data_IF_969737865603
#
_entry.id   IF_969737865603
#
_cell.length_a   1.000
_cell.length_b   1.000
_cell.length_c   1.000
_cell.angle_alpha   90.00
_cell.angle_beta   90.00
_cell.angle_gamma   90.00
#
_symmetry.space_group_name_H-M   'P 1'
#
loop_
_entity.id
_entity.type
_entity.pdbx_description
1 polymer ?
#
# COMPACT_ATOMS: atom_id res chain seq x y z
N UNK A 1 -21.82 -16.85 -8.21
CA UNK A 1 -21.71 -15.11 -8.55
C UNK A 1 -22.64 -14.72 -7.53
N UNK A 2 -22.69 -13.72 -7.06
CA UNK A 2 -23.84 -12.82 -6.25
C UNK A 2 -23.86 -11.09 -7.00
N UNK A 3 -25.15 -11.11 -7.47
CA UNK A 3 -25.23 -9.90 -8.19
C UNK A 3 -26.57 -8.98 -6.83
N UNK A 4 -25.82 -7.66 -6.71
CA UNK A 4 -26.35 -6.45 -5.71
C UNK A 4 -26.35 -4.80 -7.12
N UNK A 5 -27.54 -5.05 -7.22
CA UNK A 5 -28.68 -3.80 -8.08
C UNK A 5 -28.58 -2.59 -6.92
N UNK A 6 -28.35 -1.37 -7.55
CA UNK A 6 -28.33 0.03 -7.04
C UNK A 6 -29.36 -0.32 -5.67
N UNK A 7 -29.24 0.60 -5.13
CA UNK A 7 -30.23 0.65 -3.68
C UNK A 7 -30.21 -0.71 -2.77
N UNK A 8 -30.10 -1.77 -3.36
CA UNK A 8 -29.84 -2.71 -2.05
C UNK A 8 -28.47 -2.65 -1.18
N UNK A 9 -28.82 -3.71 0.03
CA UNK A 9 -27.70 -3.65 0.84
C UNK A 9 -25.87 -4.46 0.53
N UNK A 10 -25.44 -3.73 0.74
CA UNK A 10 -23.88 -4.80 0.02
C UNK A 10 -24.10 -5.78 0.93
N UNK A 11 -23.32 -7.42 0.51
CA UNK A 11 -22.85 -8.84 1.20
C UNK A 11 -22.07 -8.07 2.24
N UNK A 12 -22.18 -9.11 3.46
CA UNK A 12 -21.38 -9.09 5.06
C UNK A 12 -20.18 -9.76 4.59
N UNK A 13 -19.91 -10.66 3.68
CA UNK A 13 -19.18 -11.56 3.32
C UNK A 13 -18.55 -11.27 1.92
N UNK A 14 -17.41 -10.80 1.57
CA UNK A 14 -17.01 -11.53 -0.17
C UNK A 14 -15.55 -12.08 -0.36
N UNK A 15 -15.34 -12.96 -0.99
CA UNK A 15 -13.94 -13.30 -1.60
C UNK A 15 -13.05 -11.98 -2.79
N UNK A 16 -13.71 -11.72 -3.23
CA UNK A 16 -13.58 -10.88 -4.70
C UNK A 16 -14.97 -10.08 -5.30
N UNK A 17 -14.79 -8.74 -5.21
CA UNK A 17 -15.70 -7.81 -5.75
C UNK A 17 -15.67 -7.30 -6.67
N UNK A 18 -16.06 -6.83 -8.10
CA UNK A 18 -16.52 -6.25 -8.90
C UNK A 18 -17.76 -4.86 -9.42
N UNK A 19 -17.39 -3.94 -9.43
CA UNK A 19 -18.04 -2.66 -10.14
C UNK A 19 -18.84 -2.54 -11.73
N UNK A 20 -19.46 -2.82 -11.91
CA UNK A 20 -19.34 -2.67 -13.46
C UNK A 20 -20.12 -0.75 -14.24
N UNK A 21 -18.81 -0.29 -14.49
CA UNK A 21 -18.64 0.69 -14.34
C UNK A 21 -18.96 1.15 -16.02
N UNK A 22 -19.43 2.21 -16.54
CA UNK A 22 -19.90 2.12 -17.97
C UNK A 22 -20.96 3.31 -18.51
N UNK A 23 -21.45 3.62 -19.92
CA UNK A 23 -22.76 4.27 -19.82
C UNK A 23 -24.04 3.22 -19.82
N UNK A 24 -25.19 3.92 -18.87
CA UNK A 24 -26.09 3.18 -19.03
C UNK A 24 -27.36 3.51 -20.44
N UNK A 25 -27.68 2.84 -20.84
CA UNK A 25 -28.53 2.87 -21.69
C UNK A 25 -29.88 4.21 -21.24
N UNK A 26 -30.01 5.08 -21.39
CA UNK A 26 -31.35 6.01 -21.20
C UNK A 26 -32.17 6.58 -22.57
N UNK A 27 -33.65 5.14 -22.73
CA UNK A 27 -34.79 5.39 -24.18
C UNK A 27 -35.28 3.92 -24.15
N UNK A 28 -35.57 3.83 -25.44
CA UNK A 28 -36.36 2.73 -26.06
C UNK A 28 -35.52 1.47 -25.88
N UNK A 29 -35.53 0.66 -25.32
CA UNK A 29 -35.49 -0.73 -25.10
C UNK A 29 -34.97 -1.79 -26.53
N UNK A 30 -35.58 -1.59 -27.37
CA UNK A 30 -35.18 -2.22 -28.56
C UNK A 30 -34.10 -1.92 -28.85
N UNK A 31 -33.65 -0.42 -28.99
CA UNK A 31 -32.49 -0.25 -29.76
C UNK A 31 -31.16 -0.10 -29.13
N UNK A 32 -31.31 -0.56 -27.73
CA UNK A 32 -30.17 -0.31 -26.97
C UNK A 32 -29.22 -1.77 -26.35
N UNK A 33 -28.16 -1.69 -26.33
CA UNK A 33 -27.22 -2.58 -25.66
C UNK A 33 -27.35 -2.93 -24.28
N UNK A 34 -27.49 -3.65 -23.82
CA UNK A 34 -27.97 -4.22 -22.59
C UNK A 34 -26.42 -4.82 -22.24
N UNK A 35 -24.90 -3.85 -22.63
CA UNK A 35 -24.14 -4.59 -22.25
C UNK A 35 -23.54 -4.95 -20.42
N UNK A 36 -24.29 -5.10 -19.44
CA UNK A 36 -24.21 -5.02 -18.66
C UNK A 36 -24.92 -7.01 -18.26
N UNK A 37 -25.82 -6.90 -18.99
CA UNK A 37 -26.49 -8.07 -18.27
C UNK A 37 -25.82 -9.15 -19.87
N UNK A 38 -25.32 -8.73 -20.79
CA UNK A 38 -24.40 -9.39 -21.37
C UNK A 38 -22.81 -9.77 -20.30
N UNK A 39 -22.13 -8.73 -19.80
CA UNK A 39 -21.21 -8.96 -18.92
C UNK A 39 -21.49 -9.68 -17.73
N UNK A 40 -22.80 -9.96 -17.04
CA UNK A 40 -23.04 -10.83 -16.30
C UNK A 40 -22.82 -12.39 -16.84
N UNK A 41 -23.46 -12.43 -18.20
CA UNK A 41 -23.71 -13.83 -18.10
C UNK A 41 -22.39 -14.17 -19.09
N UNK A 42 -21.23 -13.15 -19.02
CA UNK A 42 -19.97 -13.75 -19.68
C UNK A 42 -18.90 -13.93 -18.36
N UNK A 43 -19.35 -13.19 -17.51
CA UNK A 43 -18.95 -13.52 -15.98
C UNK A 43 -19.21 -14.74 -15.53
N UNK A 44 -20.64 -15.30 -15.54
CA UNK A 44 -21.09 -16.30 -15.20
C UNK A 44 -20.14 -17.57 -16.45
N UNK A 45 -20.08 -17.51 -17.41
CA UNK A 45 -19.49 -18.68 -19.00
C UNK A 45 -18.16 -18.58 -17.86
N UNK A 46 -17.59 -17.57 -17.77
CA UNK A 46 -16.14 -17.83 -17.49
C UNK A 46 -15.45 -18.37 -15.42
N UNK A 47 -16.99 -18.60 -15.30
CA UNK A 47 -16.43 -19.32 -14.20
C UNK A 47 -16.32 -18.05 -12.70
N UNK A 48 -16.72 -16.83 -13.04
CA UNK A 48 -16.21 -16.00 -11.72
C UNK A 48 -17.26 -16.05 -10.80
N UNK A 49 -16.91 -16.08 -9.57
CA UNK A 49 -17.91 -16.82 -8.12
C UNK A 49 -17.65 -15.39 -6.70
N UNK A 50 -17.25 -14.31 -7.41
CA UNK A 50 -16.95 -13.06 -6.44
C UNK A 50 -18.65 -12.64 -6.55
N UNK A 51 -18.70 -10.86 -6.15
CA UNK A 51 -19.80 -10.04 -6.00
C UNK A 51 -19.50 -9.36 -7.35
N UNK A 52 -20.59 -9.04 -7.80
CA UNK A 52 -20.87 -7.92 -8.95
C UNK A 52 -21.90 -6.92 -8.52
N UNK A 53 -21.60 -5.57 -8.48
CA UNK A 53 -22.08 -4.15 -8.23
C UNK A 53 -22.41 -3.46 -9.68
N UNK A 54 -23.85 -3.85 -9.96
CA UNK A 54 -24.45 -2.92 -10.36
C UNK A 54 -25.16 -1.80 -10.43
N UNK A 55 -24.63 -0.79 -11.58
CA UNK A 55 -25.36 0.68 -10.80
C UNK A 55 -27.15 0.74 -10.87
N UNK A 56 -27.68 -0.26 -12.12
CA UNK A 56 -28.87 -0.31 -12.21
C UNK A 56 -29.64 -0.90 -11.56
N UNK A 57 -31.31 -0.45 -11.24
CA UNK A 57 -31.80 -0.80 -10.35
C UNK A 57 -32.15 -2.16 -10.91
N UNK A 58 -32.57 -3.30 -9.78
CA UNK A 58 -33.46 -4.59 -10.22
C UNK A 58 -34.17 -4.43 -11.76
N UNK A 59 -35.07 -4.09 -11.10
CA UNK A 59 -36.57 -4.01 -12.16
C UNK A 59 -36.57 -2.41 -13.19
N UNK A 60 -35.56 -2.11 -13.38
CA UNK A 60 -35.33 -0.98 -14.19
C UNK A 60 -35.96 0.35 -13.95
N UNK A 61 -36.10 -0.07 -12.94
CA UNK A 61 -37.16 1.18 -12.13
C UNK A 61 -36.23 2.12 -11.61
N UNK A 62 -36.12 3.61 -12.33
CA UNK A 62 -34.85 4.45 -11.65
C UNK A 62 -36.11 4.92 -10.13
N UNK A 63 -35.72 4.93 -9.22
CA UNK A 63 -36.32 5.97 -7.56
C UNK A 63 -35.72 7.61 -8.46
N UNK A 64 -36.87 8.13 -7.57
CA UNK A 64 -36.57 9.88 -7.67
C UNK A 64 -35.45 10.18 -6.74
N UNK A 65 -35.19 9.30 -5.71
CA UNK A 65 -33.93 9.59 -5.18
C UNK A 65 -32.89 9.54 -5.53
N UNK A 66 -32.19 10.56 -6.42
CA UNK A 66 -31.26 10.86 -6.89
C UNK A 66 -29.94 11.02 -5.97
N UNK A 67 -30.40 11.14 -4.78
CA UNK A 67 -28.79 11.38 -3.66
C UNK A 67 -28.67 9.73 -3.64
N UNK A 68 -29.60 9.02 -3.10
CA UNK A 68 -29.19 7.54 -2.75
C UNK A 68 -28.15 6.95 -3.84
N UNK A 69 -29.17 6.91 -4.95
CA UNK A 69 -28.43 5.98 -6.17
C UNK A 69 -26.28 6.69 -5.96
N UNK A 70 -26.58 8.09 -5.90
CA UNK A 70 -24.88 8.45 -6.11
C UNK A 70 -24.20 8.06 -4.80
N UNK A 71 -25.32 8.08 -3.62
CA UNK A 71 -24.18 7.37 -2.27
C UNK A 71 -24.06 5.71 -2.72
N UNK A 72 -24.65 5.10 -3.23
CA UNK A 72 -24.90 3.60 -3.22
C UNK A 72 -23.49 3.52 -4.42
N UNK A 73 -23.65 4.37 -5.28
CA UNK A 73 -22.47 4.20 -6.68
C UNK A 73 -21.47 3.85 -5.80
N UNK A 74 -21.24 5.83 -5.29
CA UNK A 74 -19.98 6.08 -4.56
C UNK A 74 -19.36 4.47 -3.70
N UNK A 75 -20.10 4.23 -2.69
CA UNK A 75 -19.86 3.58 -1.72
C UNK A 75 -19.41 1.93 -2.81
N UNK A 76 -20.10 1.76 -3.67
CA UNK A 76 -19.58 0.11 -4.80
C UNK A 76 -18.85 0.28 -5.20
N UNK A 77 -17.80 1.49 -5.76
CA UNK A 77 -16.90 1.71 -6.45
C UNK A 77 -15.41 1.80 -5.87
N UNK A 78 -15.88 2.28 -3.87
CA UNK A 78 -14.94 2.13 -2.84
C UNK A 78 -14.88 0.53 -2.38
N UNK A 79 -15.69 -0.18 -2.62
CA UNK A 79 -15.51 -1.27 -1.76
C UNK A 79 -15.47 -2.21 -3.25
N UNK A 80 -15.61 -2.09 -4.49
CA UNK A 80 -14.74 -2.79 -4.99
C UNK A 80 -13.82 -3.46 -5.21
N UNK A 81 -13.53 -4.45 -5.17
CA UNK A 81 -11.67 -4.67 -5.98
C UNK A 81 -11.31 -4.55 -7.74
N UNK A 82 -12.16 -4.79 -8.00
CA UNK A 82 -12.22 -4.06 -9.50
C UNK A 82 -13.04 -3.40 -10.25
N UNK A 83 -12.74 -2.48 -11.15
CA UNK A 83 -13.87 -1.75 -11.88
C UNK A 83 -13.61 -1.92 -12.80
N UNK A 84 -14.31 -2.53 -13.52
CA UNK A 84 -14.62 -3.05 -15.09
C UNK A 84 -15.19 -1.53 -15.90
N UNK A 85 -14.56 -1.12 -16.39
CA UNK A 85 -14.92 -0.03 -17.54
C UNK A 85 -15.16 -0.08 -18.53
N UNK A 86 -16.46 -0.67 -19.19
CA UNK A 86 -16.77 -1.00 -20.42
C UNK A 86 -17.11 0.37 -21.03
N UNK A 87 -16.59 0.82 -22.15
CA UNK A 87 -16.71 1.87 -23.50
C UNK A 87 -17.39 1.79 -24.35
N UNK A 88 -18.87 1.56 -24.68
CA UNK A 88 -19.45 1.34 -26.13
C UNK A 88 -19.20 2.58 -26.71
N UNK A 89 -18.95 3.86 -26.89
CA UNK A 89 -19.38 4.99 -26.63
C UNK A 89 -19.76 5.43 -28.25
N UNK A 90 -21.00 5.84 -28.46
CA UNK A 90 -21.57 5.62 -29.78
C UNK A 90 -22.26 7.26 -28.88
N UNK A 91 -22.50 8.56 -30.01
CA UNK A 91 -22.41 9.89 -29.76
C UNK A 91 -23.66 10.22 -29.78
N UNK A 92 -24.58 9.40 -30.47
CA UNK A 92 -25.93 9.32 -30.56
C UNK A 92 -26.90 8.55 -29.30
N UNK A 93 -26.20 7.52 -29.07
CA UNK A 93 -26.97 6.57 -28.56
C UNK A 93 -26.79 6.17 -26.96
N UNK A 94 -25.25 6.55 -26.73
CA UNK A 94 -24.59 5.93 -25.01
C UNK A 94 -23.29 6.24 -25.23
N UNK A 95 -23.33 8.12 -25.14
CA UNK A 95 -22.07 9.12 -25.11
C UNK A 95 -21.39 8.71 -24.27
N UNK A 96 -21.79 8.10 -22.73
CA UNK A 96 -21.11 8.32 -21.47
C UNK A 96 -20.31 9.05 -20.97
N UNK A 97 -20.98 10.53 -20.55
CA UNK A 97 -20.37 11.61 -20.65
C UNK A 97 -19.73 11.43 -18.24
N UNK A 98 -21.07 10.66 -17.63
CA UNK A 98 -20.37 10.68 -16.53
C UNK A 98 -19.59 10.19 -15.92
N UNK A 99 -19.04 8.41 -17.07
CA UNK A 99 -18.28 7.57 -16.90
C UNK A 99 -16.88 8.56 -17.35
N UNK A 100 -16.84 9.57 -18.01
CA UNK A 100 -15.45 10.12 -18.03
C UNK A 100 -15.20 10.51 -16.82
N UNK A 101 -16.12 11.24 -16.16
CA UNK A 101 -15.75 11.90 -14.51
C UNK A 101 -14.88 10.87 -13.19
N UNK A 102 -15.72 9.72 -13.82
CA UNK A 102 -15.88 8.40 -12.50
C UNK A 102 -14.46 7.92 -13.24
N UNK A 103 -14.00 7.74 -14.88
CA UNK A 103 -12.92 6.96 -14.96
C UNK A 103 -11.62 8.28 -15.04
N UNK A 104 -12.07 9.88 -14.71
CA UNK A 104 -11.08 10.57 -14.47
C UNK A 104 -10.52 10.28 -12.94
N UNK A 105 -11.59 10.64 -11.94
CA UNK A 105 -11.44 10.14 -10.86
C UNK A 105 -10.56 8.96 -10.38
N UNK A 106 -11.15 7.47 -11.18
CA UNK A 106 -10.20 6.34 -10.62
C UNK A 106 -9.26 5.84 -11.10
N UNK A 107 -8.49 6.51 -12.06
CA UNK A 107 -7.11 6.66 -12.64
C UNK A 107 -6.34 7.02 -11.82
N UNK A 108 -7.07 8.65 -11.23
CA UNK A 108 -5.66 9.17 -10.58
C UNK A 108 -5.95 8.06 -9.07
N UNK A 109 -6.98 8.18 -8.53
CA UNK A 109 -7.00 7.63 -7.09
C UNK A 109 -6.42 6.17 -6.80
N UNK A 110 -6.89 5.00 -7.65
CA UNK A 110 -6.67 3.89 -7.47
C UNK A 110 -6.47 2.91 -8.86
N UNK A 111 -5.57 3.12 -10.08
CA UNK A 111 -5.60 2.49 -11.11
C UNK A 111 -5.16 1.14 -11.40
N UNK A 112 -4.80 0.84 -10.08
CA UNK A 112 -4.56 -1.10 -10.15
C UNK A 112 -6.06 -1.95 -10.18
N UNK A 113 -7.04 -1.15 -9.50
CA UNK A 113 -8.15 -2.08 -9.75
C UNK A 113 -9.12 -1.51 -11.25
N UNK A 114 -8.70 -0.78 -11.81
CA UNK A 114 -9.31 -0.29 -12.99
C UNK A 114 -9.29 -1.83 -14.14
N UNK A 115 -9.79 -1.77 -15.31
CA UNK A 115 -10.08 -2.53 -16.30
C UNK A 115 -10.52 -1.70 -17.12
N UNK A 116 -9.75 -1.48 -18.51
CA UNK A 116 -10.99 -0.26 -19.55
C UNK A 116 -10.99 -1.51 -20.82
N UNK A 117 -12.52 -1.19 -20.91
CA UNK A 117 -12.64 -2.12 -22.39
C UNK A 117 -13.28 -1.10 -23.21
N UNK A 118 -12.77 -1.59 -24.30
CA UNK A 118 -13.46 -0.12 -25.36
C UNK A 118 -13.58 -0.81 -26.78
N UNK A 119 -14.56 -1.12 -27.35
CA UNK A 119 -14.76 -2.04 -28.63
C UNK A 119 -14.37 -0.68 -29.54
N UNK A 120 -13.53 -1.61 -30.57
CA UNK A 120 -13.29 -1.29 -31.86
C UNK A 120 -13.76 -0.35 -32.49
N UNK A 121 -15.32 0.23 -32.35
CA UNK A 121 -16.18 0.90 -33.09
C UNK A 121 -16.74 2.19 -32.12
N UNK A 122 -16.04 1.89 -30.84
CA UNK A 122 -16.16 2.97 -30.10
C UNK A 122 -15.54 4.71 -30.44
N UNK A 123 -16.63 5.48 -30.38
CA UNK A 123 -16.07 7.12 -31.01
C UNK A 123 -15.22 7.97 -29.80
N UNK A 124 -14.42 8.28 -29.95
CA UNK A 124 -14.01 9.46 -28.85
C UNK A 124 -13.17 8.81 -27.38
N UNK A 125 -12.39 7.99 -27.80
CA UNK A 125 -11.82 6.73 -26.71
C UNK A 125 -10.57 6.88 -26.62
N UNK A 126 -9.58 7.71 -27.39
CA UNK A 126 -8.38 7.72 -27.80
C UNK A 126 -8.01 8.33 -26.18
N UNK A 127 -8.32 9.59 -25.69
CA UNK A 127 -7.36 9.98 -24.55
C UNK A 127 -7.73 8.87 -23.36
N UNK A 128 -8.54 7.71 -23.09
CA UNK A 128 -8.72 6.76 -22.47
C UNK A 128 -7.72 5.78 -22.77
N UNK A 129 -7.64 5.83 -23.49
CA UNK A 129 -6.71 4.73 -24.04
C UNK A 129 -5.10 5.13 -23.43
N UNK A 130 -4.95 6.36 -23.87
CA UNK A 130 -3.36 6.80 -23.83
C UNK A 130 -3.01 6.83 -22.07
N UNK A 131 -4.22 7.63 -21.08
CA UNK A 131 -4.05 7.37 -19.92
C UNK A 131 -3.80 5.89 -19.16
N UNK A 132 -4.73 4.96 -20.07
CA UNK A 132 -4.80 3.58 -19.65
C UNK A 132 -3.32 2.80 -20.12
N UNK A 133 -2.69 3.07 -20.94
CA UNK A 133 -1.11 2.13 -21.24
C UNK A 133 -0.43 2.83 -20.43
N UNK A 134 -0.41 4.24 -20.43
CA UNK A 134 0.73 5.16 -19.24
C UNK A 134 0.70 4.53 -17.86
N UNK A 135 -0.30 4.35 -17.10
CA UNK A 135 -0.66 3.73 -15.86
C UNK A 135 -0.39 2.33 -15.97
N UNK A 136 -0.30 1.74 -17.14
CA UNK A 136 -0.59 0.08 -17.01
C UNK A 136 -1.80 -0.32 -16.60
N UNK A 137 -2.52 0.24 -16.99
CA UNK A 137 -3.97 -0.10 -16.48
C UNK A 137 -4.45 -1.44 -18.12
N UNK A 138 -4.89 -2.45 -17.97
CA UNK A 138 -5.45 -3.17 -18.72
C UNK A 138 -6.08 -2.55 -19.64
N UNK A 139 -6.17 -2.76 -21.05
CA UNK A 139 -6.97 -1.82 -22.02
C UNK A 139 -7.28 -3.36 -23.04
N UNK A 140 -8.86 -4.02 -23.03
CA UNK A 140 -9.38 -4.82 -23.60
C UNK A 140 -10.06 -4.07 -24.87
N UNK A 141 -10.28 -5.17 -25.99
CA UNK A 141 -11.24 -4.74 -26.92
C UNK A 141 -12.54 -5.52 -27.68
N UNK A 142 -12.99 -6.22 -26.35
CA UNK A 142 -13.65 -6.91 -26.25
C UNK A 142 -14.55 -7.01 -24.95
N UNK A 143 -15.74 -7.28 -24.43
CA UNK A 143 -16.55 -7.66 -23.37
C UNK A 143 -15.81 -8.86 -22.82
N UNK A 144 -16.45 -9.78 -23.82
CA UNK A 144 -15.50 -11.21 -23.34
C UNK A 144 -14.12 -11.63 -22.85
N UNK A 145 -13.07 -10.96 -23.38
CA UNK A 145 -11.83 -10.88 -23.04
C UNK A 145 -11.59 -10.13 -21.69
N UNK A 146 -12.21 -9.50 -21.39
CA UNK A 146 -12.39 -8.34 -20.45
C UNK A 146 -13.10 -9.19 -18.73
N UNK A 147 -14.00 -9.93 -19.43
CA UNK A 147 -14.74 -10.85 -18.28
C UNK A 147 -13.83 -12.19 -17.98
N UNK A 148 -13.50 -12.73 -19.29
CA UNK A 148 -12.56 -13.88 -18.73
C UNK A 148 -10.81 -12.88 -18.11
N UNK A 149 -10.69 -12.02 -18.26
CA UNK A 149 -9.41 -11.91 -17.51
C UNK A 149 -9.78 -11.73 -16.09
N UNK A 150 -10.80 -10.58 -15.47
CA UNK A 150 -11.39 -10.80 -13.99
C UNK A 150 -11.38 -11.86 -13.58
N UNK A 151 -11.94 -13.35 -14.61
CA UNK A 151 -12.67 -14.40 -13.86
C UNK A 151 -11.49 -15.19 -13.48
N UNK A 152 -10.36 -14.88 -13.72
CA UNK A 152 -9.49 -15.62 -13.19
C UNK A 152 -8.60 -14.57 -12.22
N UNK A 153 -8.75 -13.95 -11.73
CA UNK A 153 -8.13 -12.79 -10.60
C UNK A 153 -8.67 -13.87 -9.34
N UNK A 154 -7.62 -14.46 -8.20
CA UNK A 154 -7.63 -15.06 -6.97
C UNK A 154 -8.80 -13.64 -5.94
N UNK A 155 -9.59 -14.25 -5.44
CA UNK A 155 -10.07 -13.61 -4.13
C UNK A 155 -9.46 -14.13 -3.07
N UNK A 156 -9.81 -12.72 -1.79
CA UNK A 156 -9.53 -13.97 -0.34
C UNK A 156 -10.73 -13.50 0.65
N UNK A 157 -11.35 -14.47 1.42
CA UNK A 157 -12.13 -14.25 2.16
C UNK A 157 -12.13 -13.49 3.25
N UNK A 158 -13.00 -12.57 3.33
CA UNK A 158 -13.10 -10.60 4.14
C UNK A 158 -14.87 -10.88 4.70
N UNK A 159 -14.95 -10.00 5.78
CA UNK A 159 -16.49 -9.62 5.91
C UNK A 159 -16.42 -8.44 7.07
N UNK A 160 -17.80 -8.01 7.22
CA UNK A 160 -18.06 -6.42 7.63
C UNK A 160 -17.22 -5.27 7.05
N UNK A 161 -16.48 -4.97 7.60
CA UNK A 161 -15.71 -3.94 7.11
C UNK A 161 -14.65 -3.75 6.18
N UNK A 162 -13.79 -5.26 6.55
CA UNK A 162 -12.79 -5.69 5.58
C UNK A 162 -13.23 -6.03 4.27
N UNK A 163 -14.62 -6.35 3.90
CA UNK A 163 -14.89 -5.86 2.15
C UNK A 163 -14.54 -4.38 1.92
N UNK A 164 -14.67 -3.66 2.55
CA UNK A 164 -14.04 -2.24 2.17
C UNK A 164 -12.71 -2.01 1.86
N UNK A 165 -11.83 -3.18 2.21
CA UNK A 165 -10.41 -2.93 1.88
C UNK A 165 -10.13 -3.84 1.05
N UNK A 166 -9.42 -3.24 -0.14
CA UNK A 166 -9.17 -4.11 -1.75
C UNK A 166 -8.04 -4.76 -1.50
N UNK A 167 -8.29 -5.82 -2.56
CA UNK A 167 -7.01 -7.20 -2.26
C UNK A 167 -6.04 -6.64 -2.10
N UNK A 168 -5.52 -5.69 -2.90
CA UNK A 168 -3.99 -5.33 -3.34
C UNK A 168 -3.59 -4.40 -2.04
N UNK A 169 -4.54 -3.72 -0.95
CA UNK A 169 -4.02 -3.85 -0.14
C UNK A 169 -3.86 -4.84 1.39
N UNK A 170 -5.62 -5.40 1.46
CA UNK A 170 -5.12 -6.75 2.18
C UNK A 170 -4.54 -7.58 1.90
N UNK A 171 -3.27 -8.01 0.69
CA UNK A 171 -2.82 -8.61 0.65
C UNK A 171 -1.13 -8.25 1.28
N UNK A 172 -1.16 -6.94 1.71
CA UNK A 172 0.07 -6.27 1.95
C UNK A 172 0.34 -6.79 3.70
N UNK A 173 1.89 -7.21 4.52
CA UNK A 173 1.63 -7.65 5.17
C UNK A 173 1.33 -6.87 6.40
N UNK A 174 1.97 -5.71 5.99
CA UNK A 174 1.82 -4.61 6.92
C UNK A 174 0.32 -4.38 7.14
N UNK A 175 -0.91 -4.33 6.45
CA UNK A 175 -1.92 -5.10 6.64
C UNK A 175 -2.38 -5.82 7.74
N UNK A 176 -2.24 -6.89 7.19
CA UNK A 176 -2.66 -8.04 7.58
C UNK A 176 -2.00 -8.21 9.19
N UNK A 177 -0.71 -7.45 9.80
CA UNK A 177 0.02 -7.59 11.14
C UNK A 177 -0.73 -6.63 11.78
N UNK A 178 -1.18 -5.26 10.96
CA UNK A 178 -1.59 -4.44 11.85
C UNK A 178 -3.39 -4.74 11.93
N UNK A 179 -3.98 -5.30 11.53
CA UNK A 179 -5.11 -6.07 11.28
C UNK A 179 -5.45 -7.02 12.50
N UNK A 180 -4.28 -7.74 12.38
CA UNK A 180 -4.38 -9.01 13.08
C UNK A 180 -4.14 -8.24 14.85
N UNK A 181 -3.35 -6.84 15.23
CA UNK A 181 -2.81 -6.85 16.09
C UNK A 181 -4.17 -6.20 16.49
N UNK A 182 -5.14 -5.65 15.44
CA UNK A 182 -6.39 -4.79 16.28
C UNK A 182 -7.73 -5.70 16.59
N UNK A 183 -7.70 -6.91 15.51
CA UNK A 183 -8.21 -8.19 16.24
C UNK A 183 -7.39 -8.61 17.35
N UNK A 184 -6.78 -8.95 17.75
CA UNK A 184 -6.05 -9.60 18.93
C UNK A 184 -6.10 -8.27 20.43
N UNK A 185 -6.28 -7.07 20.16
CA UNK A 185 -6.99 -6.27 20.98
C UNK A 185 -8.35 -6.09 20.63
N UNK A 186 -9.30 -7.06 20.45
CA UNK A 186 -10.82 -7.03 20.18
C UNK A 186 -11.37 -6.43 19.76
N UNK A 187 -10.70 -5.42 19.20
CA UNK A 187 -11.06 -4.35 17.88
C UNK A 187 -11.60 -5.08 17.01
N UNK A 188 -12.98 -4.14 15.92
CA UNK A 188 -13.28 -4.77 15.15
C UNK A 188 -13.38 -3.09 14.10
N UNK A 189 -12.89 -3.87 12.68
CA UNK A 189 -12.75 -2.40 11.45
C UNK A 189 -14.22 -2.87 10.85
N UNK A 190 -14.86 -1.38 11.40
CA UNK A 190 -16.63 -1.76 10.82
C UNK A 190 -16.72 -0.50 9.39
N UNK A 191 -15.25 -0.30 9.07
CA UNK A 191 -15.22 0.70 7.62
C UNK A 191 -13.88 0.85 7.36
N UNK A 192 -13.33 1.13 5.96
CA UNK A 192 -12.23 1.42 5.56
C UNK A 192 -12.21 2.27 3.81
N UNK A 193 -11.82 3.37 3.47
CA UNK A 193 -11.55 3.53 2.38
C UNK A 193 -10.51 4.17 2.10
N UNK A 194 -10.04 4.21 0.79
CA UNK A 194 -8.76 4.10 0.02
C UNK A 194 -8.38 6.01 0.22
N UNK A 195 -7.39 5.89 0.60
CA UNK A 195 -7.21 7.32 0.35
C UNK A 195 -5.97 7.84 -0.20
N UNK A 196 -4.92 6.57 -0.47
CA UNK A 196 -3.78 6.92 -1.38
C UNK A 196 -3.15 5.35 -1.51
N UNK A 197 -2.23 5.27 -2.62
CA UNK A 197 -1.67 4.24 -2.60
C UNK A 197 -0.55 4.86 -3.80
N UNK A 198 0.65 3.98 -3.18
CA UNK A 198 1.81 4.05 -3.83
C UNK A 198 2.32 2.89 -4.51
N UNK A 199 2.65 3.15 -5.46
CA UNK A 199 3.51 1.58 -6.22
C UNK A 199 4.72 2.44 -6.75
N UNK A 200 5.67 1.14 -6.85
CA UNK A 200 7.14 1.02 -7.37
C UNK A 200 6.83 0.49 -8.75
N UNK A 201 6.40 -0.38 -9.06
CA UNK A 201 5.81 -0.79 -9.93
C UNK A 201 4.41 -1.45 -10.28
N UNK A 202 4.01 -1.32 -11.30
CA UNK A 202 1.78 -1.66 -11.65
C UNK A 202 1.58 -2.83 -10.48
N UNK A 203 2.08 -3.71 -10.29
CA UNK A 203 2.38 -4.78 -9.30
C UNK A 203 2.02 -4.61 -7.54
N UNK A 204 3.35 -4.11 -7.34
CA UNK A 204 4.39 -3.53 -6.13
C UNK A 204 3.52 -2.30 -5.23
N UNK A 205 2.78 -2.68 -4.70
CA UNK A 205 2.38 -1.60 -3.86
C UNK A 205 3.09 -1.56 -2.26
N UNK A 206 4.52 -0.19 -2.49
CA UNK A 206 5.33 0.20 -1.39
C UNK A 206 4.39 0.62 -0.06
N UNK A 207 3.67 1.95 -0.52
CA UNK A 207 2.91 2.59 1.05
C UNK A 207 1.32 2.64 0.11
N UNK A 208 0.48 2.50 1.35
CA UNK A 208 -0.64 3.04 1.04
C UNK A 208 -1.42 4.05 2.08
N UNK A 209 -2.64 4.76 1.78
CA UNK A 209 -2.98 5.23 3.30
C UNK A 209 -4.91 4.93 3.26
N UNK A 210 -5.21 4.25 4.54
CA UNK A 210 -6.41 4.03 4.26
C UNK A 210 -7.20 5.03 5.44
N UNK A 211 -8.25 5.46 5.36
CA UNK A 211 -9.53 6.07 6.46
C UNK A 211 -9.76 5.34 6.62
N UNK A 212 -9.86 4.85 8.36
CA UNK A 212 -10.36 3.66 9.25
C UNK A 212 -11.71 4.05 10.17
N UNK A 213 -12.91 3.24 9.70
CA UNK A 213 -13.67 3.16 11.01
C UNK A 213 -13.44 2.01 12.08
N UNK A 214 -12.71 2.28 13.24
CA UNK A 214 -12.91 0.85 14.27
C UNK A 214 -13.42 1.32 15.32
N UNK A 215 -13.97 0.12 15.85
CA UNK A 215 -14.80 -0.13 16.88
C UNK A 215 -13.51 -0.67 18.14
N UNK A 216 -13.59 0.58 18.41
CA UNK A 216 -12.56 -0.07 19.97
C UNK A 216 -13.34 -0.61 21.29
N UNK A 217 -13.51 -2.10 21.36
CA UNK A 217 -13.66 -2.58 22.32
C UNK A 217 -13.74 -2.29 23.65
N UNK A 218 -12.59 -2.39 24.07
CA UNK A 218 -11.98 -1.62 25.45
C UNK A 218 -13.30 -0.23 25.84
N UNK A 219 -13.47 0.29 25.15
CA UNK A 219 -14.11 1.94 25.03
C UNK A 219 -15.73 1.90 24.26
N UNK A 220 -15.99 0.77 23.99
CA UNK A 220 -17.41 0.71 23.82
C UNK A 220 -17.72 1.96 22.53
N UNK A 221 -16.56 2.18 21.80
CA UNK A 221 -17.17 3.59 20.82
C UNK A 221 -16.12 3.10 19.59
N UNK A 222 -16.66 3.98 18.48
CA UNK A 222 -16.13 4.06 16.74
C UNK A 222 -15.02 5.28 17.34
N UNK A 223 -13.39 4.67 16.14
CA UNK A 223 -12.64 5.58 16.03
C UNK A 223 -12.51 6.01 14.53
N UNK A 224 -13.81 6.81 14.12
CA UNK A 224 -14.20 6.82 12.57
C UNK A 224 -13.08 8.53 11.88
N UNK A 225 -12.41 8.70 12.39
CA UNK A 225 -11.32 10.19 12.85
C UNK A 225 -10.11 9.91 11.74
N UNK A 226 -9.57 9.08 11.92
CA UNK A 226 -7.84 8.70 11.50
C UNK A 226 -7.93 8.01 10.29
N UNK A 227 -6.95 8.68 9.56
CA UNK A 227 -5.73 7.47 8.83
C UNK A 227 -5.03 6.64 9.29
N UNK A 228 -4.74 5.85 8.69
CA UNK A 228 -3.15 4.71 8.83
C UNK A 228 -2.46 4.95 7.89
N UNK A 229 -1.23 5.00 7.78
CA UNK A 229 -0.36 4.48 6.60
C UNK A 229 0.19 3.44 6.87
N UNK A 230 0.07 2.69 6.01
CA UNK A 230 0.94 1.50 5.69
C UNK A 230 2.17 1.38 4.93
N UNK A 231 3.37 1.09 4.87
CA UNK A 231 4.61 0.37 4.23
C UNK A 231 5.02 -1.20 4.74
N UNK A 232 6.26 -1.41 3.92
CA UNK A 232 6.85 -2.35 4.62
C UNK A 232 7.84 -2.48 5.49
N UNK A 233 7.50 -3.07 6.79
CA UNK A 233 8.47 -3.14 7.84
C UNK A 233 10.51 -3.38 7.50
N UNK A 234 10.95 -2.36 7.93
CA UNK A 234 12.43 -2.38 8.03
C UNK A 234 13.24 -3.33 9.14
N UNK A 235 14.62 -4.07 8.97
CA UNK A 235 15.60 -4.46 9.90
C UNK A 235 16.64 -3.69 10.07
N UNK A 236 16.90 -2.77 10.95
CA UNK A 236 17.72 -2.13 11.34
C UNK A 236 18.78 -2.33 12.39
N UNK A 237 20.22 -2.01 12.21
CA UNK A 237 21.16 -2.69 13.03
C UNK A 237 21.60 -1.92 13.46
N UNK A 238 21.92 -1.49 15.05
CA UNK A 238 22.39 -0.84 16.05
C UNK A 238 23.91 -1.33 15.90
N UNK A 239 24.79 -1.21 15.02
CA UNK A 239 26.31 -1.37 15.27
C UNK A 239 27.18 -0.33 16.05
N UNK A 240 27.77 -1.02 17.20
CA UNK A 240 28.14 0.28 18.15
C UNK A 240 29.90 -0.62 18.65
N UNK A 241 30.55 0.11 19.77
CA UNK A 241 31.62 0.07 20.38
C UNK A 241 31.42 0.81 21.60
N UNK A 242 31.02 -0.62 22.43
CA UNK A 242 31.33 0.29 24.28
C UNK A 242 32.53 0.70 24.08
N UNK A 243 32.05 2.09 25.05
CA UNK A 243 33.32 2.57 25.72
C UNK A 243 32.59 2.68 26.92
N UNK A 244 34.00 2.85 28.27
CA UNK A 244 33.80 3.07 29.64
C UNK A 244 32.62 3.85 29.98
N UNK A 245 33.14 4.94 29.64
CA UNK A 245 31.68 6.26 29.34
C UNK A 245 30.66 5.62 29.11
N UNK A 246 29.40 5.51 29.06
CA UNK A 246 28.18 5.64 28.31
C UNK A 246 28.35 5.98 27.43
N UNK A 247 28.31 7.54 27.37
CA UNK A 247 27.90 8.72 26.67
C UNK A 247 29.59 8.70 25.30
N UNK A 248 30.73 8.03 25.32
CA UNK A 248 31.20 7.67 24.45
C UNK A 248 31.29 6.48 23.82
N UNK A 249 30.53 5.61 24.26
CA UNK A 249 29.65 4.16 22.91
C UNK A 249 30.07 5.06 21.69
N UNK A 250 30.87 4.73 20.69
CA UNK A 250 30.92 4.71 19.16
C UNK A 250 29.61 3.80 18.70
N UNK A 251 28.73 4.61 17.76
CA UNK A 251 27.55 3.97 17.19
C UNK A 251 28.17 4.57 15.56
N UNK A 252 28.02 3.50 14.43
CA UNK A 252 27.51 3.60 13.11
C UNK A 252 26.50 3.90 12.68
N UNK A 253 26.29 5.01 12.32
CA UNK A 253 25.18 5.47 10.88
C UNK A 253 25.42 5.37 9.50
N UNK A 254 24.50 5.70 8.99
CA UNK A 254 24.43 5.92 7.13
C UNK A 254 24.02 7.74 7.03
N UNK A 255 24.57 8.06 6.44
CA UNK A 255 24.13 9.96 6.18
C UNK A 255 23.25 9.35 4.83
N UNK A 256 22.65 10.24 4.18
CA UNK A 256 21.73 9.72 2.90
C UNK A 256 20.92 10.71 3.12
N UNK A 257 20.51 11.32 1.71
CA UNK A 257 19.86 12.19 1.43
C UNK A 257 18.14 11.68 1.20
N UNK A 258 17.18 12.29 1.97
CA UNK A 258 15.74 12.01 2.09
C UNK A 258 15.16 13.24 1.31
N UNK A 259 14.46 12.82 0.76
CA UNK A 259 13.74 14.13 0.45
C UNK A 259 12.67 14.55 1.60
N UNK A 260 12.13 13.70 2.97
CA UNK A 260 11.29 14.55 3.77
C UNK A 260 12.18 14.89 4.63
N UNK A 261 13.43 14.70 4.51
CA UNK A 261 14.55 15.78 5.66
C UNK A 261 14.10 17.16 5.97
N UNK A 262 14.27 17.36 7.17
CA UNK A 262 14.11 18.65 7.62
C UNK A 262 15.68 19.27 8.36
N UNK A 263 16.71 18.69 7.88
CA UNK A 263 17.67 18.91 8.87
C UNK A 263 18.64 19.71 8.18
N UNK A 264 19.79 20.28 8.64
CA UNK A 264 20.42 21.46 8.37
C UNK A 264 21.24 21.09 6.63
N UNK A 265 21.54 20.01 6.50
CA UNK A 265 22.26 19.44 5.05
C UNK A 265 20.81 18.37 4.17
N UNK A 266 19.89 18.69 4.61
CA UNK A 266 19.06 17.42 3.86
C UNK A 266 19.12 16.15 3.79
N UNK A 267 20.23 15.29 5.02
CA UNK A 267 20.01 14.38 4.85
C UNK A 267 19.78 13.62 6.18
N UNK A 268 19.45 12.67 6.53
CA UNK A 268 18.98 11.92 7.58
C UNK A 268 20.34 10.96 8.43
N UNK A 269 20.42 11.24 9.02
CA UNK A 269 21.59 9.87 9.88
C UNK A 269 21.18 8.74 10.78
N UNK A 270 20.51 7.85 10.04
CA UNK A 270 20.20 6.37 10.06
C UNK A 270 20.96 5.28 10.70
N UNK A 271 20.46 4.22 11.14
CA UNK A 271 20.74 3.17 11.51
C UNK A 271 21.11 2.38 10.18
N UNK A 272 21.84 1.57 9.63
CA UNK A 272 22.18 0.76 8.28
C UNK A 272 20.72 0.03 8.40
N UNK A 273 20.26 0.40 7.54
CA UNK A 273 18.44 -0.59 7.43
C UNK A 273 17.63 -0.43 6.24
N UNK A 274 16.95 -1.32 6.05
CA UNK A 274 16.14 -1.41 5.04
C UNK A 274 14.99 -2.58 4.85
N UNK A 275 14.31 -2.19 3.64
CA UNK A 275 12.97 -3.16 3.64
C UNK A 275 12.82 -4.00 2.61
N UNK A 276 11.88 -5.53 2.59
CA UNK A 276 11.43 -6.21 1.57
C UNK A 276 10.31 -6.54 1.14
N UNK A 277 10.69 -6.74 -0.38
CA UNK A 277 9.20 -7.58 -0.76
C UNK A 277 8.87 -8.94 -0.64
N UNK A 278 9.90 -9.21 -0.72
CA UNK A 278 10.03 -10.87 -0.73
C UNK A 278 9.55 -11.40 0.78
N UNK A 279 8.66 -12.24 0.38
CA UNK A 279 7.47 -12.80 1.44
C UNK A 279 8.33 -14.08 2.34
N UNK A 280 9.37 -14.31 1.36
CA UNK A 280 10.15 -15.12 2.12
C UNK A 280 11.53 -14.94 3.06
N UNK A 281 11.87 -13.99 2.61
CA UNK A 281 13.28 -13.23 3.66
C UNK A 281 13.15 -13.00 4.56
N UNK A 282 13.72 -13.13 5.56
CA UNK A 282 13.71 -12.45 6.96
C UNK A 282 14.19 -11.20 7.25
N UNK A 283 13.84 -11.05 8.13
CA UNK A 283 14.79 -9.34 8.75
C UNK A 283 15.77 -9.71 9.18
N UNK A 284 16.73 -10.45 9.17
CA UNK A 284 17.53 -10.85 10.09
C UNK A 284 18.65 -10.64 8.37
N UNK A 285 17.95 -11.80 7.43
CA UNK A 285 18.54 -11.63 6.36
C UNK A 285 19.10 -10.10 5.53
N UNK A 286 17.73 -9.33 5.69
CA UNK A 286 17.38 -8.27 5.16
C UNK A 286 18.62 -7.63 6.06
N UNK A 287 18.49 -7.34 7.25
CA UNK A 287 19.78 -6.96 7.83
C UNK A 287 21.06 -6.56 7.49
N UNK A 288 21.44 -7.88 7.55
CA UNK A 288 22.72 -8.43 7.07
C UNK A 288 23.14 -7.95 5.47
N UNK A 289 22.02 -7.68 5.02
CA UNK A 289 22.26 -7.47 3.17
C UNK A 289 22.27 -5.61 3.20
N UNK A 290 21.35 -5.03 4.11
CA UNK A 290 21.35 -3.77 3.99
C UNK A 290 22.79 -3.06 4.70
N UNK A 291 23.64 -4.00 5.97
CA UNK A 291 25.45 -3.58 6.57
C UNK A 291 25.88 -3.83 5.05
N UNK A 292 25.85 -4.52 4.16
CA UNK A 292 26.63 -5.45 3.11
C UNK A 292 26.72 -3.89 2.45
N UNK A 293 25.57 -3.83 1.72
CA UNK A 293 25.32 -2.83 0.81
C UNK A 293 25.06 -1.39 1.10
N UNK A 294 25.13 -0.90 2.33
CA UNK A 294 25.19 0.59 2.85
C UNK A 294 26.49 0.60 3.79
N UNK A 295 27.02 0.23 3.81
CA UNK A 295 28.38 -0.07 4.71
C UNK A 295 30.35 -0.70 3.82
N UNK A 296 29.45 -1.21 3.30
CA UNK A 296 30.17 -2.58 2.50
C UNK A 296 30.85 -3.27 4.19
N UNK A 297 30.13 -3.22 4.61
CA UNK A 297 30.68 -4.48 5.92
C UNK A 297 30.25 -5.88 5.78
N UNK A 298 30.72 -7.08 5.62
CA UNK A 298 30.54 -8.41 5.65
C UNK A 298 30.04 -8.96 7.31
N UNK A 299 28.80 -9.11 7.68
CA UNK A 299 28.71 -9.61 8.67
C UNK A 299 28.22 -11.22 8.57
N UNK A 300 28.38 -12.31 9.59
CA UNK A 300 28.48 -13.07 9.85
C UNK A 300 26.46 -12.77 10.45
N UNK A 301 26.10 -13.46 10.02
CA UNK A 301 24.54 -13.24 10.61
C UNK A 301 24.25 -14.10 12.09
N UNK A 302 24.82 -14.96 12.64
CA UNK A 302 25.14 -15.34 13.61
C UNK A 302 25.40 -14.39 15.10
N UNK A 303 26.91 -13.63 14.28
CA UNK A 303 26.65 -12.16 15.49
C UNK A 303 25.88 -11.25 16.05
N UNK A 304 25.14 -11.36 15.24
CA UNK A 304 23.75 -10.49 15.69
C UNK A 304 22.98 -10.78 16.31
N UNK A 305 22.23 -9.97 17.10
CA UNK A 305 21.76 -10.03 18.21
C UNK A 305 20.37 -9.25 18.03
N UNK A 306 19.21 -10.28 18.62
CA UNK A 306 17.73 -9.40 17.89
C UNK A 306 17.26 -8.82 19.16
N UNK A 307 16.47 -8.05 18.98
CA UNK A 307 15.99 -7.02 20.34
C UNK A 307 14.48 -6.72 19.97
N UNK A 308 13.75 -7.47 18.90
CA UNK A 308 12.23 -7.17 18.52
C UNK A 308 11.86 -6.30 17.78
N UNK A 309 10.41 -5.74 17.68
CA UNK A 309 10.16 -5.07 16.60
C UNK A 309 9.39 -3.92 17.42
N UNK A 310 9.33 -2.48 16.78
CA UNK A 310 8.21 -1.60 17.22
C UNK A 310 8.09 -0.52 16.47
N UNK A 311 6.88 0.07 16.64
CA UNK A 311 6.05 0.99 15.31
C UNK A 311 7.35 2.27 15.79
N UNK A 312 7.90 2.99 14.64
CA UNK A 312 8.57 4.17 14.66
C UNK A 312 7.98 5.50 14.45
N UNK A 313 6.62 5.36 14.37
CA UNK A 313 5.61 6.64 14.22
C UNK A 313 3.96 5.79 14.48
N UNK A 314 4.28 5.58 15.82
CA UNK A 314 2.92 5.07 16.21
C UNK A 314 0.80 5.72 15.79
N UNK A 315 1.36 6.72 16.02
CA UNK A 315 -0.08 7.72 15.96
C UNK A 315 -0.33 7.52 14.22
N UNK A 316 0.97 7.30 12.93
CA UNK A 316 0.66 8.05 12.17
C UNK A 316 1.14 6.71 11.12
N UNK A 317 1.74 5.73 11.37
CA UNK A 317 2.09 4.76 10.56
C UNK A 317 2.09 3.33 11.26
N UNK A 318 1.60 2.12 10.91
CA UNK A 318 1.68 0.82 11.11
C UNK A 318 2.62 0.20 10.93
N UNK A 319 3.97 0.39 10.38
CA UNK A 319 4.80 0.31 9.61
C UNK A 319 6.04 -0.07 11.61
N UNK A 320 6.89 -1.34 11.31
CA UNK A 320 7.63 -1.30 12.57
C UNK A 320 9.27 -1.29 12.03
N UNK A 321 10.35 -1.56 12.84
CA UNK A 321 11.38 -1.62 12.71
C UNK A 321 11.80 -2.03 13.53
N UNK A 322 12.54 -3.52 13.37
CA UNK A 322 12.96 -4.95 13.38
C UNK A 322 14.35 -4.09 13.84
N UNK A 323 14.74 -4.49 15.35
CA UNK A 323 16.14 -3.87 15.54
C UNK A 323 17.02 -5.22 15.77
N UNK A 324 17.96 -5.41 15.14
CA UNK A 324 19.46 -6.02 15.57
C UNK A 324 20.78 -5.49 16.30
N UNK A 325 20.95 -5.75 16.64
CA UNK A 325 22.72 -5.07 17.26
C UNK A 325 24.08 -6.27 16.98
N UNK A 326 25.12 -5.00 16.85
CA UNK A 326 26.46 -6.05 16.45
C UNK A 326 27.58 -4.53 17.48
N UNK A 327 27.87 -5.43 18.20
CA UNK A 327 29.16 -4.76 19.12
C UNK A 327 30.04 -5.33 18.32
N UNK A 328 30.90 -4.66 18.00
CA UNK A 328 32.63 -4.36 17.01
C UNK A 328 33.54 -4.44 17.72
N UNK A 329 34.92 -5.01 17.22
CA UNK A 329 36.11 -5.15 17.65
C UNK A 329 37.06 -3.70 18.14
N UNK A 330 38.02 -3.17 17.91
CA UNK A 330 38.56 -2.03 18.50
C UNK A 330 38.90 -2.01 17.01
N UNK A 331 39.55 -2.77 16.02
CA UNK A 331 40.21 -2.90 14.50
C UNK A 331 39.24 -2.92 14.04
N UNK A 332 37.70 -3.13 13.93
CA UNK A 332 36.99 -3.12 12.72
C UNK A 332 35.94 -1.70 12.77
N UNK A 333 36.08 -1.15 14.11
CA UNK A 333 35.77 -0.18 14.03
C UNK A 333 36.62 1.12 13.60
N UNK A 334 37.75 0.98 13.90
CA UNK A 334 38.69 1.83 13.26
C UNK A 334 38.26 1.68 11.65
N UNK A 335 38.39 0.71 10.91
CA UNK A 335 38.03 0.61 9.82
C UNK A 335 36.86 1.42 9.61
N UNK A 336 35.72 1.46 10.34
CA UNK A 336 34.74 2.48 9.66
C UNK A 336 34.74 3.85 10.18
N UNK A 337 35.46 3.99 11.23
CA UNK A 337 36.31 5.17 11.46
C UNK A 337 36.92 5.68 10.69
N UNK A 338 37.70 4.94 9.65
CA UNK A 338 38.73 5.60 8.17
C UNK A 338 37.92 5.64 7.39
N UNK A 339 36.74 4.91 6.92
CA UNK A 339 35.71 5.28 5.65
C UNK A 339 34.98 6.34 6.38
N UNK A 340 34.55 6.74 7.23
CA UNK A 340 34.04 8.43 7.63
C UNK A 340 35.26 9.44 7.39
N UNK A 341 36.51 9.37 7.89
CA UNK A 341 37.44 10.52 7.82
C UNK A 341 37.27 10.64 6.08
N UNK A 342 37.13 9.81 5.54
CA UNK A 342 37.61 9.35 3.72
C UNK A 342 35.81 9.89 2.95
N UNK A 343 35.00 10.08 3.92
CA UNK A 343 33.75 10.67 3.09
C UNK A 343 33.50 8.90 1.94
N UNK A 344 33.69 7.68 3.02
CA UNK A 344 33.21 7.18 1.82
C UNK A 344 31.68 6.03 1.57
N UNK A 345 31.53 6.48 0.13
CA UNK A 345 29.99 6.34 -0.21
C UNK A 345 29.95 4.63 -0.37
N UNK A 346 28.81 4.12 0.17
CA UNK A 346 28.16 3.28 -0.56
C UNK A 346 26.79 3.66 -1.22
N UNK A 347 26.54 1.95 -1.55
CA UNK A 347 24.68 2.04 -2.11
C UNK A 347 24.80 1.63 -3.64
N UNK A 348 23.67 1.52 -3.95
CA UNK A 348 23.74 1.29 -5.45
C UNK A 348 22.97 2.31 -6.45
N UNK A 349 24.47 3.03 -7.51
CA UNK A 349 23.88 3.96 -8.33
C UNK A 349 22.71 3.91 -9.10
N UNK A 350 21.99 2.84 -9.12
CA UNK A 350 21.18 2.48 -10.26
C UNK A 350 19.75 2.52 -9.47
N UNK A 351 19.96 2.39 -8.27
CA UNK A 351 18.98 2.36 -7.66
C UNK A 351 18.39 3.80 -7.15
N UNK A 352 19.57 4.95 -6.97
CA UNK A 352 19.59 6.49 -6.76
C UNK A 352 20.10 6.74 -5.32
N UNK A 353 20.32 5.55 -4.69
CA UNK A 353 20.98 5.10 -3.18
C UNK A 353 22.25 5.60 -3.07
N UNK A 354 22.39 6.93 -2.19
CA UNK A 354 24.03 6.96 -1.90
C UNK A 354 24.29 7.01 -0.39
N UNK A 355 24.99 6.04 0.05
CA UNK A 355 24.91 6.53 1.58
C UNK A 355 26.38 6.81 1.79
N UNK A 356 26.45 7.38 3.67
CA UNK A 356 28.16 7.43 3.83
C UNK A 356 27.74 7.42 4.79
N UNK A 357 28.95 6.34 5.43
CA UNK A 357 29.77 6.23 7.22
C UNK A 357 29.77 6.89 7.67
N UNK A 358 28.89 7.19 8.55
CA UNK A 358 28.73 8.51 9.78
C UNK A 358 29.43 7.31 11.03
N UNK A 359 30.45 7.95 11.74
CA UNK A 359 30.64 7.43 13.35
C UNK A 359 30.78 8.13 14.13
N UNK A 360 29.90 8.02 15.14
CA UNK A 360 29.78 9.08 16.43
C UNK A 360 29.41 8.65 17.69
N UNK A 361 30.14 8.70 18.49
CA UNK A 361 29.75 9.19 19.67
C UNK A 361 28.38 9.38 20.37
N UNK A 362 27.59 8.42 21.11
CA UNK A 362 26.22 8.44 22.16
C UNK A 362 25.93 10.36 22.20
N UNK A 363 27.28 10.77 22.54
CA UNK A 363 26.88 12.00 22.86
C UNK A 363 26.68 13.24 22.13
N UNK A 364 27.41 12.88 20.66
CA UNK A 364 27.51 13.34 19.57
C UNK A 364 26.04 13.53 18.91
N UNK A 365 25.64 12.31 18.71
CA UNK A 365 24.19 11.88 18.13
C UNK A 365 23.28 12.55 18.86
N UNK A 366 23.32 12.23 20.40
CA UNK A 366 21.91 13.34 21.58
C UNK A 366 22.24 15.14 21.03
N UNK A 367 23.16 15.67 20.96
CA UNK A 367 23.30 16.87 20.84
C UNK A 367 23.33 17.51 19.36
N UNK A 368 23.21 16.26 18.38
CA UNK A 368 23.20 17.26 17.25
C UNK A 368 22.06 16.48 16.12
N UNK A 369 20.97 17.44 16.02
CA UNK A 369 19.58 17.20 15.57
C UNK A 369 19.87 16.18 13.92
N UNK A 370 20.44 15.43 13.68
CA UNK A 370 21.10 14.58 12.33
C UNK A 370 20.29 13.18 12.04
N UNK A 371 19.90 12.82 13.80
CA UNK A 371 19.17 11.65 13.93
C UNK A 371 17.97 11.75 14.46
N UNK A 372 16.67 10.93 13.77
CA UNK A 372 15.38 11.02 14.34
C UNK A 372 15.26 10.63 15.71
N UNK A 373 13.73 10.87 16.40
CA UNK A 373 13.92 10.07 17.53
C UNK A 373 13.76 8.62 17.59
N UNK A 374 13.56 7.70 16.13
CA UNK A 374 13.30 6.56 15.98
C UNK A 374 14.51 6.25 16.11
N UNK A 375 15.77 6.51 15.36
CA UNK A 375 16.74 5.92 15.09
C UNK A 375 17.07 6.40 16.63
N UNK A 376 17.00 7.42 17.41
CA UNK A 376 17.42 8.02 18.95
C UNK A 376 16.84 6.27 19.89
N UNK A 377 15.92 5.88 19.69
CA UNK A 377 15.30 5.05 20.30
C UNK A 377 15.83 3.75 20.17
N UNK A 378 15.91 3.27 19.28
CA UNK A 378 17.02 2.13 18.55
C UNK A 378 17.99 2.12 19.01
N UNK A 379 18.97 3.07 18.86
CA UNK A 379 20.12 3.26 19.74
C UNK A 379 19.93 3.02 21.13
N UNK A 380 18.57 3.62 21.95
CA UNK A 380 19.15 3.54 23.10
C UNK A 380 18.33 2.10 23.72
N UNK A 381 17.26 1.72 22.85
CA UNK A 381 16.82 -0.02 23.28
C UNK A 381 17.76 -0.86 23.22
N UNK A 382 19.14 -1.15 22.71
CA UNK A 382 20.27 -1.99 22.79
C UNK A 382 21.40 -1.41 23.89
N UNK A 383 21.20 -0.02 24.28
CA UNK A 383 22.07 -0.26 24.65
C UNK A 383 22.27 0.48 26.08
N UNK A 384 21.12 0.62 26.55
CA UNK A 384 20.70 0.66 27.89
C UNK A 384 20.38 -0.99 27.97
N UNK A 385 21.00 -1.17 29.71
CA UNK A 385 20.52 -2.42 30.19
C UNK A 385 19.58 -2.93 30.44
N UNK A 386 18.84 -3.94 30.21
CA UNK A 386 17.35 -4.63 30.39
C UNK A 386 17.18 -3.76 32.30
N UNK A 387 16.21 -3.70 31.78
CA UNK A 387 15.74 -3.08 32.89
C UNK A 387 14.81 -4.38 34.35
#
# INVERSE_FOLDING_TARGET
MRITFAAEPFPHETTCSLFLMGPTARGNPATMTDWRAEALRLLETHGFKGDVFVPEPRDGVWTDDYARQIAWEDAALHRADHILVWLPRRMDTLPGLTTNDEWGYWKSRDPARLMLGVPADAENVRYQRYYATGLGIPVFDSLEAMCGAVARQRGEPRQGGECQVPLHIWRTPAFQAWHAAQKNAGNVLHGARVEWVFRVKPTLVFAWALHVDIFVAAEGRHKSNEMILGRPDIAAVVIYRRAADFLDTEIVLVREFRSPSRTPDGCIWELPSGSTFARDRSGLAVAVDEVKEELGLTIDPRTLRAHGARQLAGTLSVHQGQVFSLELSAEAMAQLRAQDHANTTHGNVSHSEVTTTRVRRLREILAEPHADWSTLGMILSVLLPPS
#
